data_IF_579491985864
#
_entry.id   IF_579491985864
#
_cell.length_a   1.000
_cell.length_b   1.000
_cell.length_c   1.000
_cell.angle_alpha   90.00
_cell.angle_beta   90.00
_cell.angle_gamma   90.00
#
_symmetry.space_group_name_H-M   'P 1'
#
loop_
_entity.id
_entity.type
_entity.pdbx_description
1 polymer ?
#
# COMPACT_ATOMS: atom_id res chain seq x y z
N UNK A 1 -3.44 21.69 8.28
CA UNK A 1 -3.39 20.73 9.18
C UNK A 1 -4.51 20.06 9.02
N UNK A 2 -4.54 18.89 8.92
CA UNK A 2 -6.02 17.55 8.64
C UNK A 2 -6.05 16.70 9.73
N UNK A 3 -7.15 18.36 10.80
CA UNK A 3 -7.74 17.61 12.04
C UNK A 3 -8.61 16.10 12.00
N UNK A 4 -9.35 16.22 10.48
CA UNK A 4 -10.08 14.53 10.34
C UNK A 4 -9.26 13.65 10.34
N UNK A 5 -7.92 13.66 9.15
CA UNK A 5 -7.14 12.39 9.35
C UNK A 5 -6.65 12.27 10.22
N UNK A 6 -6.06 13.37 11.14
CA UNK A 6 -5.80 12.87 12.63
C UNK A 6 -6.44 12.06 13.74
N UNK A 7 -8.21 12.82 13.92
CA UNK A 7 -8.88 11.94 14.65
C UNK A 7 -8.84 10.64 14.13
N UNK A 8 -9.53 10.51 12.39
CA UNK A 8 -9.42 9.19 12.37
C UNK A 8 -8.24 8.02 12.36
N UNK A 9 -7.43 8.13 12.64
CA UNK A 9 -5.75 7.26 12.50
C UNK A 9 -6.17 6.91 14.47
N UNK A 10 -6.19 7.81 15.19
CA UNK A 10 -6.59 7.65 16.24
C UNK A 10 -7.38 6.94 16.41
N UNK A 11 -8.65 6.39 16.11
CA UNK A 11 -9.82 6.03 16.60
C UNK A 11 -9.63 4.68 16.19
N UNK A 12 -8.49 4.59 14.71
CA UNK A 12 -8.63 3.44 14.33
C UNK A 12 -7.31 2.49 15.18
N UNK A 13 -6.57 3.42 15.49
CA UNK A 13 -5.57 3.13 16.94
C UNK A 13 -6.20 2.50 18.18
N UNK A 14 -6.95 3.24 18.49
CA UNK A 14 -8.06 2.82 19.38
C UNK A 14 -8.67 1.17 19.31
N UNK A 15 -9.21 1.12 18.41
CA UNK A 15 -9.87 0.09 17.61
C UNK A 15 -8.87 -1.15 17.95
N UNK A 16 -7.44 -1.28 16.90
CA UNK A 16 -6.56 -1.78 17.03
C UNK A 16 -5.79 -2.32 18.20
N UNK A 17 -6.09 -1.31 19.19
CA UNK A 17 -5.67 -1.45 20.70
C UNK A 17 -6.38 -2.55 21.68
N UNK A 18 -7.74 -2.24 21.14
CA UNK A 18 -8.83 -3.16 21.63
C UNK A 18 -8.48 -4.66 21.30
N UNK A 19 -7.98 -5.00 19.97
CA UNK A 19 -7.90 -6.06 19.38
C UNK A 19 -8.93 -6.26 18.66
N UNK A 20 -9.55 -5.38 18.30
CA UNK A 20 -10.39 -6.21 17.08
C UNK A 20 -9.93 -5.99 16.13
N UNK A 21 -9.58 -7.49 15.32
CA UNK A 21 -9.66 -7.92 14.35
C UNK A 21 -10.90 -8.06 13.47
N UNK A 22 -10.54 -7.44 12.12
CA UNK A 22 -11.68 -7.45 11.15
C UNK A 22 -11.84 -9.55 11.06
N UNK A 23 -13.19 -9.66 11.11
CA UNK A 23 -13.73 -11.19 10.69
C UNK A 23 -13.86 -11.53 8.90
N UNK A 24 -13.30 -12.35 8.50
CA UNK A 24 -13.20 -12.80 6.86
C UNK A 24 -14.41 -11.99 6.66
N UNK A 25 -15.70 -12.26 6.90
CA UNK A 25 -16.72 -12.42 6.71
C UNK A 25 -17.08 -10.24 6.61
N UNK A 26 -16.89 -9.76 7.50
CA UNK A 26 -16.53 -8.43 7.49
C UNK A 26 -15.65 -7.47 6.46
N UNK A 27 -14.62 -8.46 6.12
CA UNK A 27 -13.49 -7.93 5.32
C UNK A 27 -14.43 -8.22 4.00
N UNK A 28 -14.98 -9.32 3.28
CA UNK A 28 -15.95 -9.75 2.14
C UNK A 28 -16.75 -8.93 1.80
N UNK A 29 -17.65 -8.20 3.00
CA UNK A 29 -18.65 -6.98 2.97
C UNK A 29 -18.33 -6.15 2.21
N UNK A 30 -17.09 -5.39 2.79
CA UNK A 30 -16.31 -4.38 2.88
C UNK A 30 -15.87 -4.38 1.40
N UNK A 31 -14.98 -5.54 0.89
CA UNK A 31 -14.58 -5.41 -0.30
C UNK A 31 -15.99 -5.79 -1.48
N UNK A 32 -17.23 -6.29 -1.21
CA UNK A 32 -18.03 -6.67 -2.46
C UNK A 32 -18.79 -5.05 -2.41
N UNK A 33 -19.00 -4.28 -1.09
CA UNK A 33 -18.98 -2.94 -0.93
C UNK A 33 -18.63 -1.76 -2.11
N UNK A 34 -16.90 -1.54 -2.03
CA UNK A 34 -16.13 -1.23 -2.27
C UNK A 34 -16.18 -1.36 -3.68
N UNK A 35 -15.79 -2.76 -4.22
CA UNK A 35 -16.07 -2.74 -5.71
C UNK A 35 -17.51 -2.67 -6.05
N UNK A 36 -18.76 -2.74 -5.71
CA UNK A 36 -19.70 -2.70 -6.24
C UNK A 36 -19.86 -1.52 -6.20
N UNK A 37 -19.32 -0.13 -5.60
CA UNK A 37 -19.24 1.23 -5.48
C UNK A 37 -19.06 1.80 -6.65
N UNK A 38 -17.54 0.96 -7.42
CA UNK A 38 -16.70 1.45 -8.36
C UNK A 38 -17.53 0.79 -9.75
N UNK A 39 -17.89 0.01 -9.38
CA UNK A 39 -18.87 -0.86 -10.96
C UNK A 39 -19.75 -0.03 -10.88
N UNK A 40 -20.64 1.11 -10.12
CA UNK A 40 -21.89 1.26 -10.44
C UNK A 40 -21.14 2.38 -10.74
N UNK A 41 -19.91 3.34 -10.29
CA UNK A 41 -19.58 4.81 -10.99
C UNK A 41 -19.37 4.14 -13.05
N UNK A 42 -18.26 2.61 -12.97
CA UNK A 42 -18.44 2.70 -14.46
C UNK A 42 -19.33 2.64 -15.23
N UNK A 43 -20.37 1.80 -14.71
CA UNK A 43 -21.64 1.59 -15.70
C UNK A 43 -22.55 3.21 -15.65
N UNK A 44 -22.88 3.84 -14.93
CA UNK A 44 -23.35 5.17 -15.25
C UNK A 44 -22.58 6.14 -15.78
N UNK A 45 -21.16 6.27 -15.46
CA UNK A 45 -20.24 7.61 -16.38
C UNK A 45 -19.88 6.54 -17.85
N UNK A 46 -19.43 5.47 -18.42
CA UNK A 46 -19.23 5.10 -19.31
C UNK A 46 -19.96 5.88 -20.32
N UNK A 47 -21.09 6.11 -20.14
CA UNK A 47 -22.50 6.40 -21.55
C UNK A 47 -22.27 7.91 -21.53
N UNK A 48 -21.48 9.06 -20.73
CA UNK A 48 -21.09 10.08 -20.85
C UNK A 48 -19.52 10.31 -21.12
N UNK A 49 -18.63 9.79 -21.80
CA UNK A 49 -17.58 10.10 -22.05
C UNK A 49 -17.77 10.92 -23.75
N UNK A 50 -17.03 11.91 -23.30
CA UNK A 50 -16.49 12.52 -24.37
C UNK A 50 -15.21 12.50 -25.42
N UNK A 51 -14.95 12.11 -26.05
CA UNK A 51 -14.17 11.68 -26.79
C UNK A 51 -12.80 13.14 -26.98
N UNK A 52 -13.36 14.45 -26.68
CA UNK A 52 -12.84 15.78 -27.01
C UNK A 52 -11.76 15.95 -25.50
N UNK A 53 -12.35 15.36 -25.02
CA UNK A 53 -11.69 15.17 -23.43
C UNK A 53 -10.19 14.48 -23.21
N UNK A 54 -9.66 14.00 -23.90
CA UNK A 54 -8.74 13.26 -24.51
C UNK A 54 -7.80 13.72 -25.60
N UNK A 55 -7.96 15.00 -26.28
CA UNK A 55 -7.17 15.81 -26.71
C UNK A 55 -6.79 17.11 -25.90
N UNK A 56 -5.27 17.27 -26.05
CA UNK A 56 -4.12 16.21 -26.01
C UNK A 56 -4.18 15.06 -25.23
N UNK A 57 -4.04 14.15 -25.68
CA UNK A 57 -3.41 12.55 -24.50
C UNK A 57 -2.35 13.14 -23.99
N UNK A 58 -1.50 13.26 -24.04
CA UNK A 58 0.10 13.93 -23.18
C UNK A 58 0.31 14.74 -23.57
N UNK A 59 -0.46 15.96 -22.67
CA UNK A 59 0.26 17.12 -22.68
C UNK A 59 1.58 17.23 -22.05
N UNK A 60 1.82 16.55 -21.47
CA UNK A 60 3.17 16.74 -20.45
C UNK A 60 4.05 15.90 -21.42
N UNK A 61 3.87 14.56 -22.65
CA UNK A 61 4.49 13.80 -22.93
C UNK A 61 5.14 12.60 -22.13
N UNK A 62 5.44 11.78 -22.94
CA UNK A 62 6.00 10.96 -22.25
C UNK A 62 6.86 10.86 -20.48
N UNK A 63 7.40 11.77 -20.43
CA UNK A 63 8.09 12.37 -18.76
C UNK A 63 6.53 12.48 -17.89
N UNK A 64 5.65 12.84 -18.15
CA UNK A 64 4.84 13.48 -17.47
C UNK A 64 3.55 11.70 -17.28
N UNK A 65 3.92 10.55 -18.25
CA UNK A 65 3.32 9.21 -17.81
C UNK A 65 4.50 8.99 -16.74
N UNK A 66 5.15 9.31 -16.85
CA UNK A 66 6.22 8.75 -15.85
C UNK A 66 5.87 8.93 -14.91
N UNK A 67 6.12 10.39 -14.86
CA UNK A 67 6.11 11.18 -13.02
C UNK A 67 4.79 10.69 -12.52
N UNK A 68 3.38 10.43 -13.37
CA UNK A 68 2.01 9.93 -12.97
C UNK A 68 1.94 8.74 -12.97
N UNK A 69 2.61 7.59 -13.03
CA UNK A 69 3.13 6.28 -13.09
C UNK A 69 3.65 6.03 -11.51
N UNK A 70 4.90 6.38 -11.52
CA UNK A 70 5.30 6.73 -10.23
C UNK A 70 4.43 7.29 -9.16
N UNK A 71 3.88 7.96 -9.62
CA UNK A 71 2.99 8.86 -8.11
C UNK A 71 1.75 7.32 -7.90
N UNK A 72 0.95 7.41 -9.23
CA UNK A 72 -0.04 6.24 -8.97
C UNK A 72 0.36 4.56 -8.70
N UNK A 73 1.58 4.59 -8.62
CA UNK A 73 1.96 3.07 -8.17
C UNK A 73 1.43 3.02 -6.60
N UNK A 74 1.39 4.15 -5.77
CA UNK A 74 0.70 4.15 -4.78
C UNK A 74 -0.76 3.41 -4.55
N UNK A 75 -1.47 3.44 -5.63
CA UNK A 75 -2.87 2.65 -5.57
C UNK A 75 -2.44 1.11 -5.52
N UNK A 76 -1.49 0.32 -5.96
CA UNK A 76 -1.27 -0.83 -6.19
C UNK A 76 -0.37 -1.63 -4.98
N UNK A 77 -0.31 -0.59 -4.10
CA UNK A 77 0.18 -1.18 -2.83
C UNK A 77 -0.77 -1.79 -2.02
N UNK A 78 -0.59 -3.07 -1.36
CA UNK A 78 -1.34 -4.03 -0.27
C UNK A 78 -1.45 -5.22 -1.02
N UNK A 79 -1.29 -5.53 -2.07
CA UNK A 79 -1.05 -7.25 -2.40
C UNK A 79 -0.52 -7.90 -1.64
N UNK A 80 0.82 -6.92 -0.82
CA UNK A 80 1.23 -8.25 -0.23
C UNK A 80 1.09 -8.44 1.60
N UNK A 81 0.01 -7.82 1.83
CA UNK A 81 -1.03 -7.72 2.40
C UNK A 81 -1.19 -9.15 2.77
N UNK A 82 -1.59 -10.15 1.55
CA UNK A 82 -2.33 -11.59 1.57
C UNK A 82 -1.42 -12.33 1.83
N UNK A 83 -0.04 -12.15 1.83
CA UNK A 83 1.18 -13.03 2.13
C UNK A 83 1.16 -12.98 3.90
N UNK A 84 0.63 -12.08 4.58
CA UNK A 84 0.38 -12.38 5.86
C UNK A 84 -0.72 -13.31 6.68
N UNK A 85 -2.14 -13.81 5.94
CA UNK A 85 -2.85 -14.60 6.00
C UNK A 85 -2.41 -15.70 5.52
N UNK A 86 -1.10 -16.08 5.10
CA UNK A 86 -0.49 -17.19 4.66
C UNK A 86 -0.81 -18.79 5.78
N UNK A 87 -0.28 -18.26 7.17
CA UNK A 87 -0.60 -19.06 7.75
C UNK A 87 -1.96 -19.75 7.97
N UNK A 88 -2.92 -18.96 7.54
CA UNK A 88 -4.68 -18.95 8.05
C UNK A 88 -4.94 -20.09 6.35
N UNK A 89 -3.94 -19.66 5.69
CA UNK A 89 -4.81 -20.12 4.14
C UNK A 89 -4.73 -22.06 4.47
N UNK A 90 -5.54 -22.82 3.66
CA UNK A 90 -6.03 -24.08 3.22
C UNK A 90 -4.92 -24.52 3.04
N UNK A 91 -4.51 -24.37 1.54
CA UNK A 91 -3.81 -24.45 0.92
C UNK A 91 -2.70 -23.27 0.34
N UNK A 92 -1.92 -22.74 1.03
CA UNK A 92 -0.94 -21.54 0.99
C UNK A 92 -0.38 -21.64 -0.39
N UNK A 93 0.23 -22.97 -1.21
CA UNK A 93 0.87 -23.12 -2.18
C UNK A 93 0.18 -22.63 -3.90
N UNK A 94 -1.29 -22.44 -3.23
CA UNK A 94 -2.54 -22.55 -4.71
C UNK A 94 -2.94 -21.47 -4.48
N UNK A 95 -3.63 -21.15 -2.98
CA UNK A 95 -4.50 -19.95 -2.60
C UNK A 95 -4.00 -18.43 -2.56
N UNK A 96 -2.38 -18.37 -1.88
CA UNK A 96 -1.82 -17.16 -2.03
C UNK A 96 -1.02 -17.01 -3.60
N UNK A 97 -0.60 -17.72 -4.35
CA UNK A 97 -0.20 -16.86 -5.85
C UNK A 97 -1.48 -16.35 -6.63
N UNK A 98 -2.76 -17.04 -6.39
CA UNK A 98 -4.24 -16.69 -6.89
C UNK A 98 -4.66 -15.46 -6.63
N UNK A 99 -4.50 -15.21 -4.80
CA UNK A 99 -4.90 -14.10 -4.33
C UNK A 99 -4.29 -12.67 -4.47
N UNK A 100 -2.62 -12.84 -4.22
CA UNK A 100 -1.85 -12.03 -4.98
C UNK A 100 -2.42 -11.76 -6.45
N UNK A 101 -2.06 -12.41 -7.53
CA UNK A 101 -2.03 -12.06 -8.88
C UNK A 101 -3.61 -11.77 -9.38
N UNK A 102 -4.69 -12.94 -8.67
CA UNK A 102 -6.01 -12.42 -8.88
C UNK A 102 -6.50 -11.24 -8.29
N UNK A 103 -6.12 -10.42 -7.28
CA UNK A 103 -6.47 -9.29 -6.52
C UNK A 103 -5.46 -8.43 -7.31
N UNK A 104 -4.82 -7.98 -7.55
CA UNK A 104 -4.10 -7.32 -8.51
C UNK A 104 -4.26 -7.19 -10.38
N UNK A 105 -4.61 -8.17 -10.61
CA UNK A 105 -5.16 -8.25 -12.34
C UNK A 105 -6.80 -7.59 -12.13
N UNK A 106 -7.57 -7.74 -11.13
CA UNK A 106 -8.73 -7.50 -10.72
C UNK A 106 -8.70 -6.16 -10.58
N UNK A 107 -7.90 -5.66 -9.88
CA UNK A 107 -7.64 -4.06 -9.62
C UNK A 107 -6.98 -3.10 -10.43
N UNK A 108 -5.99 -3.74 -11.27
CA UNK A 108 -5.63 -3.34 -12.80
C UNK A 108 -6.64 -2.56 -13.44
N UNK A 109 -7.71 -3.89 -13.78
CA UNK A 109 -8.13 -3.27 -14.94
C UNK A 109 -9.83 -2.30 -14.54
N UNK A 110 -10.07 -2.30 -13.10
CA UNK A 110 -10.71 -1.39 -12.73
C UNK A 110 -10.22 0.04 -12.41
N UNK A 111 -8.64 0.07 -12.34
CA UNK A 111 -8.08 1.12 -12.31
C UNK A 111 -8.14 2.23 -13.73
N UNK A 112 -7.65 0.89 -14.63
CA UNK A 112 -7.83 1.76 -15.90
C UNK A 112 -8.83 2.26 -16.51
N UNK A 113 -9.73 1.18 -16.00
CA UNK A 113 -11.12 1.50 -16.72
C UNK A 113 -11.89 2.80 -15.85
N UNK A 114 -11.58 3.23 -15.06
CA UNK A 114 -11.89 4.80 -14.14
C UNK A 114 -10.94 6.01 -14.70
N UNK A 115 -10.15 5.61 -14.86
CA UNK A 115 -8.94 6.58 -15.48
C UNK A 115 -9.77 7.38 -16.82
N UNK A 116 -9.95 6.09 -17.50
CA UNK A 116 -10.36 6.17 -19.09
C UNK A 116 -11.71 6.68 -19.08
N UNK A 117 -12.66 6.56 -18.36
CA UNK A 117 -13.85 7.03 -17.86
C UNK A 117 -13.97 8.47 -17.17
N UNK A 118 -13.22 8.37 -16.24
CA UNK A 118 -13.20 9.69 -15.29
C UNK A 118 -12.54 10.94 -16.20
N UNK A 119 -11.39 10.87 -17.05
CA UNK A 119 -10.68 11.96 -17.83
C UNK A 119 -11.87 11.70 -19.26
N UNK A 120 -12.42 10.66 -19.45
CA UNK A 120 -13.26 10.67 -20.67
C UNK A 120 -14.50 12.16 -20.30
N UNK A 121 -15.20 11.69 -19.26
CA UNK A 121 -16.12 12.82 -18.81
C UNK A 121 -15.85 14.57 -18.58
N UNK A 122 -14.74 14.27 -17.78
CA UNK A 122 -14.10 15.80 -17.54
C UNK A 122 -12.75 15.95 -17.88
N UNK A 123 -12.58 17.43 -18.19
CA UNK A 123 -11.19 17.75 -18.78
C UNK A 123 -10.11 17.51 -17.33
N UNK A 124 -9.06 16.54 -18.00
CA UNK A 124 -7.93 16.42 -17.01
C UNK A 124 -7.81 17.87 -15.94
N UNK A 125 -7.67 18.69 -16.54
CA UNK A 125 -6.83 20.22 -16.15
C UNK A 125 -8.17 20.32 -14.23
N UNK A 126 -9.59 19.98 -14.53
CA UNK A 126 -9.95 19.83 -13.37
C UNK A 126 -10.08 18.59 -12.40
N UNK A 127 -9.16 17.85 -12.83
CA UNK A 127 -9.33 16.65 -11.83
C UNK A 127 -8.33 16.53 -10.59
N UNK A 128 -7.77 17.67 -10.69
CA UNK A 128 -6.98 17.90 -9.43
C UNK A 128 -8.02 18.32 -8.25
N UNK A 129 -8.64 17.37 -7.64
CA UNK A 129 -9.51 17.70 -6.52
C UNK A 129 -9.30 16.21 -5.40
N UNK A 130 -10.00 16.35 -4.34
CA UNK A 130 -9.54 15.53 -3.37
C UNK A 130 -10.64 14.24 -3.77
N UNK A 131 -11.46 14.52 -4.23
CA UNK A 131 -12.74 13.29 -4.15
C UNK A 131 -13.04 12.93 -5.65
N UNK A 132 -12.12 12.71 -6.80
CA UNK A 132 -12.29 13.28 -8.13
C UNK A 132 -13.40 11.96 -8.85
N UNK A 133 -13.53 11.02 -8.52
CA UNK A 133 -14.55 10.21 -9.17
C UNK A 133 -15.65 10.45 -8.44
N UNK A 134 -16.05 10.96 -7.40
CA UNK A 134 -17.33 12.25 -7.17
C UNK A 134 -17.70 13.24 -7.73
N UNK A 135 -16.85 13.71 -7.65
CA UNK A 135 -16.77 15.04 -9.01
C UNK A 135 -17.10 14.76 -10.31
N UNK A 136 -16.44 13.53 -10.51
CA UNK A 136 -16.73 13.26 -11.54
C UNK A 136 -18.03 13.03 -12.08
N UNK A 137 -19.02 12.53 -11.25
CA UNK A 137 -20.43 12.02 -11.20
C UNK A 137 -21.38 13.81 -10.48
N UNK A 138 -20.51 14.63 -9.72
CA UNK A 138 -21.09 15.84 -9.88
C UNK A 138 -21.35 16.29 -10.87
N UNK A 139 -20.09 16.36 -11.49
CA UNK A 139 -19.72 17.44 -13.10
C UNK A 139 -21.18 17.03 -13.94
N UNK A 140 -21.86 15.93 -14.12
CA UNK A 140 -22.92 14.97 -14.57
C UNK A 140 -23.95 15.61 -14.41
N UNK A 141 -23.98 16.12 -13.02
CA UNK A 141 -25.50 16.88 -12.39
C UNK A 141 -25.98 15.29 -11.06
N UNK A 142 -25.07 14.09 -11.58
CA UNK A 142 -25.84 12.76 -10.52
C UNK A 142 -25.44 13.27 -8.75
N UNK A 143 -26.07 14.03 -8.40
CA UNK A 143 -25.30 14.43 -7.00
C UNK A 143 -25.81 12.94 -6.10
N UNK A 144 -26.69 12.49 -6.08
CA UNK A 144 -26.88 10.70 -5.72
C UNK A 144 -25.61 10.05 -5.57
N UNK A 145 -25.58 9.58 -7.33
CA UNK A 145 -23.90 9.09 -7.30
C UNK A 145 -22.89 9.49 -7.04
N UNK A 146 -23.03 10.41 -6.78
CA UNK A 146 -21.31 11.19 -6.53
C UNK A 146 -21.60 11.11 -4.51
N UNK A 147 -22.74 11.15 -3.60
CA UNK A 147 -22.51 10.75 -2.62
C UNK A 147 -22.71 9.77 -2.45
N UNK A 148 -23.16 8.36 -3.13
CA UNK A 148 -23.07 6.98 -2.88
C UNK A 148 -21.85 6.63 -2.80
N UNK A 149 -21.08 6.77 -4.12
CA UNK A 149 -19.36 6.75 -4.16
C UNK A 149 -18.59 7.30 -3.35
N UNK A 150 -18.83 8.76 -2.99
CA UNK A 150 -18.47 9.00 -1.29
C UNK A 150 -18.51 8.31 -0.08
N UNK A 151 -19.30 7.96 -0.35
CA UNK A 151 -19.50 6.92 1.56
C UNK A 151 -19.00 5.76 1.05
N UNK A 152 -19.02 5.27 -0.33
CA UNK A 152 -17.97 3.92 -0.46
C UNK A 152 -16.68 4.04 -0.61
N UNK A 153 -16.22 5.39 -0.98
CA UNK A 153 -14.45 5.39 -0.82
C UNK A 153 -14.20 5.84 0.63
N UNK A 154 -15.21 6.55 1.53
CA UNK A 154 -14.79 6.49 3.00
C UNK A 154 -15.00 4.85 3.74
N UNK A 155 -15.34 4.07 3.32
CA UNK A 155 -15.77 2.92 4.19
C UNK A 155 -14.82 2.02 3.58
N UNK A 156 -14.61 2.26 1.92
CA UNK A 156 -12.86 1.12 1.91
C UNK A 156 -11.79 2.13 1.95
N UNK A 157 -11.35 3.25 2.05
CA UNK A 157 -10.07 3.70 2.48
C UNK A 157 -9.92 3.23 4.06
N UNK A 158 -11.22 3.76 4.92
CA UNK A 158 -11.15 3.53 6.26
C UNK A 158 -10.50 1.62 6.55
N UNK A 159 -10.95 0.90 5.45
CA UNK A 159 -10.46 -0.83 5.37
C UNK A 159 -8.88 -0.38 5.38
N UNK A 160 -8.26 -0.22 4.40
CA UNK A 160 -7.01 -0.28 4.16
C UNK A 160 -6.31 0.63 5.04
N UNK A 161 -6.93 1.62 6.11
CA UNK A 161 -6.20 2.37 7.41
C UNK A 161 -6.40 0.97 8.48
N UNK A 162 -6.78 0.24 8.44
CA UNK A 162 -7.07 -0.36 9.56
C UNK A 162 -5.62 -1.30 9.71
N UNK A 163 -5.81 -2.19 8.01
CA UNK A 163 -4.97 -2.98 7.43
C UNK A 163 -3.52 -2.72 7.84
N UNK A 164 -3.25 -1.57 7.66
CA UNK A 164 -2.02 -0.83 7.11
C UNK A 164 -1.02 -0.82 8.42
N UNK A 165 -1.91 0.31 9.49
CA UNK A 165 -1.36 0.47 11.14
C UNK A 165 -1.75 -0.70 11.23
N UNK A 166 -2.57 -2.35 11.37
CA UNK A 166 -1.92 -3.55 11.75
C UNK A 166 -0.87 -4.35 11.73
N UNK A 167 -1.08 -4.22 10.03
CA UNK A 167 0.48 -4.67 9.18
C UNK A 167 2.04 -4.07 9.83
N UNK A 168 1.84 -2.75 10.32
CA UNK A 168 3.24 -1.90 10.50
C UNK A 168 3.43 -2.54 12.17
N UNK A 169 2.48 -2.88 13.27
CA UNK A 169 2.40 -3.27 14.39
C UNK A 169 3.17 -4.25 14.34
N UNK A 170 2.65 -5.12 13.54
CA UNK A 170 3.15 -6.88 13.39
C UNK A 170 4.84 -6.75 13.39
N UNK A 171 4.69 -5.70 11.98
CA UNK A 171 6.49 -6.08 11.65
C UNK A 171 7.13 -5.57 12.66
N UNK A 172 6.81 -4.37 13.79
CA UNK A 172 7.71 -3.92 14.97
C UNK A 172 7.59 -5.16 15.94
N UNK A 173 6.21 -5.53 16.23
CA UNK A 173 6.71 -6.73 16.92
C UNK A 173 7.26 -8.08 16.35
N UNK A 174 7.57 -8.80 15.28
CA UNK A 174 8.34 -9.20 14.67
C UNK A 174 9.80 -8.82 14.90
N UNK A 175 10.63 -7.65 14.83
CA UNK A 175 11.78 -7.38 14.82
C UNK A 175 11.99 -6.99 16.22
N UNK A 176 11.37 -6.68 16.96
CA UNK A 176 11.58 -6.61 18.40
C UNK A 176 12.04 -7.78 19.11
N UNK A 177 10.83 -8.76 18.83
CA UNK A 177 10.77 -10.33 19.00
C UNK A 177 12.36 -11.11 18.89
N UNK A 178 12.76 -10.27 17.94
CA UNK A 178 14.17 -11.07 16.79
C UNK A 178 15.38 -10.60 17.63
N UNK A 179 14.90 -9.11 18.12
CA UNK A 179 16.16 -8.19 19.17
C UNK A 179 16.35 -7.27 18.42
N UNK A 180 16.17 -6.92 16.81
CA UNK A 180 16.39 -5.80 16.31
C UNK A 180 15.85 -4.32 16.82
N UNK A 181 14.37 -4.49 17.38
CA UNK A 181 14.19 -3.14 18.04
C UNK A 181 14.06 -3.09 19.74
N UNK A 182 13.87 -2.08 20.39
CA UNK A 182 13.77 -2.45 21.53
C UNK A 182 12.31 -3.30 22.16
N UNK A 183 12.53 -3.80 23.38
CA UNK A 183 12.01 -5.01 23.90
C UNK A 183 10.07 -4.65 24.30
N UNK A 184 10.13 -3.11 24.32
CA UNK A 184 9.17 -2.11 24.27
C UNK A 184 7.98 -2.62 23.07
N UNK A 185 8.54 -2.75 21.78
CA UNK A 185 7.73 -2.95 20.71
C UNK A 185 6.91 -4.14 20.68
N UNK A 186 7.22 -5.40 21.38
CA UNK A 186 6.37 -6.98 21.76
C UNK A 186 6.16 -7.12 22.50
N UNK A 187 5.95 -5.86 23.83
CA UNK A 187 5.40 -6.39 24.97
C UNK A 187 3.53 -6.09 24.84
N UNK A 188 2.85 -7.49 25.66
CA UNK A 188 1.23 -7.23 25.45
C UNK A 188 0.92 -6.69 26.30
N UNK A 189 0.00 -6.15 26.13
CA UNK A 189 -0.88 -5.51 27.23
C UNK A 189 -1.99 -7.16 27.94
N UNK A 190 -1.74 -7.20 29.19
CA UNK A 190 -2.17 -7.90 30.00
C UNK A 190 -3.72 -8.66 29.16
N UNK A 191 -4.62 -7.93 29.02
CA UNK A 191 -5.77 -8.55 28.77
C UNK A 191 -6.15 -8.72 27.41
N UNK A 192 -5.97 -7.58 26.74
CA UNK A 192 -6.33 -7.49 25.35
C UNK A 192 -5.55 -8.60 24.56
N UNK A 193 -3.54 -9.05 25.02
CA UNK A 193 -2.68 -9.68 24.64
C UNK A 193 -2.47 -8.78 23.38
N UNK A 194 -2.67 -7.37 23.03
CA UNK A 194 -2.21 -6.61 22.09
C UNK A 194 -1.14 -6.03 22.46
N UNK A 195 -0.03 -5.64 21.36
CA UNK A 195 1.58 -4.92 21.52
C UNK A 195 1.22 -3.12 21.55
N UNK A 196 0.22 -3.21 22.61
CA UNK A 196 -0.06 -1.89 22.61
C UNK A 196 0.50 -0.25 22.78
N UNK A 197 2.25 -0.76 23.27
CA UNK A 197 3.00 0.13 23.03
C UNK A 197 3.33 0.35 21.85
N UNK A 198 3.01 -0.61 21.15
CA UNK A 198 4.08 -0.29 19.53
C UNK A 198 2.12 -0.02 18.95
N UNK A 199 1.47 -0.27 18.92
CA UNK A 199 0.12 0.59 18.18
C UNK A 199 -0.06 2.21 18.85
N UNK A 200 -0.03 2.19 19.96
CA UNK A 200 0.05 3.69 20.09
C UNK A 200 0.73 4.51 19.57
N UNK A 201 2.35 4.14 19.39
CA UNK A 201 3.99 4.57 19.39
C UNK A 201 3.13 5.01 17.63
N UNK A 202 2.94 4.02 16.87
CA UNK A 202 2.63 4.04 15.33
C UNK A 202 1.57 5.31 14.92
N UNK A 203 0.38 4.64 15.94
CA UNK A 203 -0.74 5.54 15.83
C UNK A 203 -0.77 7.38 15.69
N UNK A 204 0.33 7.33 16.99
CA UNK A 204 0.90 8.75 17.40
C UNK A 204 1.16 9.73 16.28
N UNK A 205 2.40 8.58 15.87
CA UNK A 205 3.64 9.32 14.66
C UNK A 205 2.65 9.60 13.49
N UNK A 206 1.66 8.79 12.73
CA UNK A 206 0.95 8.21 11.85
C UNK A 206 -0.17 9.27 11.47
N UNK A 207 -0.57 9.81 12.92
CA UNK A 207 -1.44 10.92 13.18
C UNK A 207 -0.81 11.90 13.03
N UNK A 208 0.42 12.29 13.26
CA UNK A 208 1.14 13.63 13.43
C UNK A 208 1.34 13.71 11.53
N UNK A 209 1.97 12.59 11.15
CA UNK A 209 2.24 13.04 9.65
C UNK A 209 1.05 13.03 8.72
N UNK A 210 -0.06 12.51 9.05
CA UNK A 210 -0.97 12.73 8.39
C UNK A 210 -1.46 14.00 8.66
N UNK A 211 -1.47 14.76 9.56
CA UNK A 211 -2.01 16.18 9.65
C UNK A 211 -1.31 16.98 9.44
N UNK A 212 -0.07 17.20 9.30
CA UNK A 212 1.14 18.03 9.22
C UNK A 212 1.45 17.85 7.61
N UNK A 213 1.65 16.96 6.97
CA UNK A 213 2.62 16.59 5.94
C UNK A 213 1.18 16.77 4.48
N UNK A 214 1.69 16.80 3.58
CA UNK A 214 0.36 16.50 2.23
C UNK A 214 0.78 15.59 1.68
N UNK A 215 -0.24 14.78 0.97
CA UNK A 215 -0.71 13.35 0.80
C UNK A 215 0.10 13.07 -0.86
N UNK A 216 0.73 14.24 -1.20
CA UNK A 216 1.66 13.96 -2.49
C UNK A 216 2.89 13.64 -1.73
N UNK A 217 3.78 14.20 -0.82
CA UNK A 217 5.03 13.67 -0.21
C UNK A 217 4.81 12.65 0.61
N UNK A 218 3.84 12.06 1.16
CA UNK A 218 3.61 11.10 1.81
C UNK A 218 3.66 10.05 0.57
N UNK A 219 2.37 9.51 -0.43
CA UNK A 219 2.74 9.27 -1.52
C UNK A 219 3.99 8.22 -2.52
N UNK A 220 4.72 9.80 -2.39
CA UNK A 220 6.46 9.75 -2.71
C UNK A 220 7.00 8.95 -2.01
N UNK A 221 7.09 9.18 -0.53
CA UNK A 221 7.67 8.30 0.03
C UNK A 221 7.32 7.21 0.44
N UNK A 222 6.36 6.52 0.31
CA UNK A 222 5.78 4.98 0.41
C UNK A 222 5.82 5.12 -0.88
N UNK A 223 5.86 4.85 -2.36
CA UNK A 223 6.11 4.43 -3.21
C UNK A 223 8.05 4.56 -3.53
N UNK A 224 8.71 5.13 -3.17
CA UNK A 224 9.90 5.02 -3.13
C UNK A 224 10.50 3.73 -1.89
N UNK A 225 10.10 3.48 -1.04
CA UNK A 225 10.38 2.69 -0.04
C UNK A 225 9.72 1.19 -0.64
N UNK A 226 8.42 0.85 -1.01
CA UNK A 226 7.51 0.11 -1.61
C UNK A 226 8.57 -0.46 -3.12
N UNK A 227 8.88 0.80 -3.78
CA UNK A 227 9.77 0.34 -5.13
C UNK A 227 10.93 -0.78 -4.67
N UNK A 228 11.80 -0.37 -3.46
CA UNK A 228 12.92 -0.72 -2.88
C UNK A 228 13.09 -2.05 -2.56
N UNK A 229 11.83 -2.07 -1.59
CA UNK A 229 11.44 -3.26 -1.29
C UNK A 229 11.25 -4.04 -2.73
N UNK A 230 10.53 -4.18 -3.60
CA UNK A 230 10.33 -5.02 -4.55
C UNK A 230 11.47 -5.56 -5.24
N UNK A 231 12.18 -4.31 -5.38
CA UNK A 231 13.58 -4.67 -6.15
C UNK A 231 14.51 -5.64 -5.20
N UNK A 232 14.84 -5.43 -3.57
CA UNK A 232 15.00 -6.70 -2.87
C UNK A 232 14.18 -7.60 -2.59
N UNK A 233 13.03 -7.75 -2.68
CA UNK A 233 12.31 -9.05 -3.22
C UNK A 233 12.77 -9.59 -4.21
N UNK A 234 12.93 -9.09 -5.44
CA UNK A 234 13.05 -9.74 -7.01
C UNK A 234 14.54 -9.93 -6.65
N UNK A 235 15.41 -9.45 -6.50
CA UNK A 235 17.10 -9.96 -6.50
C UNK A 235 17.03 -11.17 -5.07
N UNK A 236 16.49 -11.09 -4.36
CA UNK A 236 16.58 -11.98 -3.25
C UNK A 236 15.73 -13.06 -3.94
N UNK A 237 14.88 -13.61 -5.05
CA UNK A 237 14.22 -14.21 -5.50
C UNK A 237 15.06 -15.07 -6.64
N UNK A 238 16.28 -14.26 -7.45
CA UNK A 238 17.28 -14.21 -8.02
C UNK A 238 18.50 -15.54 -7.48
N UNK A 239 18.77 -14.50 -6.30
CA UNK A 239 19.77 -15.32 -5.16
C UNK A 239 19.64 -16.68 -4.96
N UNK A 240 18.15 -16.96 -4.54
CA UNK A 240 18.14 -17.80 -3.74
C UNK A 240 17.46 -19.06 -4.89
N UNK A 241 17.59 -18.76 -5.74
CA UNK A 241 17.43 -19.72 -7.27
C UNK A 241 18.80 -20.17 -7.20
N UNK A 242 19.96 -19.98 -7.15
CA UNK A 242 21.25 -20.35 -7.08
C UNK A 242 22.01 -20.75 -5.75
N UNK A 243 21.37 -20.04 -4.57
CA UNK A 243 22.21 -20.19 -3.34
C UNK A 243 21.54 -21.81 -2.45
N UNK A 244 20.47 -21.91 -2.76
CA UNK A 244 19.62 -23.19 -1.97
C UNK A 244 18.62 -23.98 -3.04
N UNK A 245 18.90 -24.04 -4.33
CA UNK A 245 18.40 -24.52 -5.46
C UNK A 245 16.94 -26.05 -4.70
N UNK A 246 17.92 -26.17 -4.12
CA UNK A 246 17.14 -27.57 -3.34
C UNK A 246 15.78 -27.32 -2.19
N UNK A 247 15.28 -26.07 -1.81
CA UNK A 247 14.19 -25.89 -1.41
C UNK A 247 13.22 -26.16 -1.88
N UNK A 248 12.16 -27.11 -1.82
CA UNK A 248 10.77 -27.39 -1.71
C UNK A 248 9.79 -26.01 -1.83
N UNK A 249 9.87 -25.95 -2.67
CA UNK A 249 8.78 -24.35 -3.33
C UNK A 249 7.77 -24.51 -3.77
N UNK A 250 7.11 -24.53 -3.22
CA UNK A 250 5.52 -24.54 -3.04
C UNK A 250 5.22 -23.76 -4.33
N UNK A 251 5.47 -22.84 -4.53
CA UNK A 251 4.82 -21.75 -6.32
C UNK A 251 6.48 -21.39 -6.69
N UNK A 252 6.39 -21.38 -7.85
CA UNK A 252 8.05 -21.17 -8.49
C UNK A 252 7.36 -20.02 -9.50
N UNK A 253 8.42 -18.98 -9.18
CA UNK A 253 8.20 -17.72 -10.30
C UNK A 253 8.61 -18.41 -11.81
N UNK A 254 7.71 -18.28 -12.74
CA UNK A 254 7.95 -18.98 -14.16
C UNK A 254 9.10 -18.09 -14.45
N UNK A 255 10.16 -18.19 -15.40
CA UNK A 255 10.83 -17.73 -16.46
C UNK A 255 11.83 -16.80 -15.27
N UNK A 256 12.35 -17.37 -14.26
CA UNK A 256 13.55 -16.65 -13.41
C UNK A 256 15.30 -17.01 -14.44
N UNK A 257 15.82 -16.38 -14.22
CA UNK A 257 16.07 -14.52 -13.68
C UNK A 257 15.28 -13.56 -14.78
N UNK A 258 14.64 -14.06 -15.95
CA UNK A 258 13.85 -12.41 -16.62
C UNK A 258 12.81 -12.36 -16.37
N UNK A 259 11.71 -12.67 -15.02
CA UNK A 259 10.70 -11.83 -14.69
C UNK A 259 11.20 -10.98 -13.35
N UNK A 260 12.19 -11.45 -12.22
CA UNK A 260 12.89 -10.87 -11.45
C UNK A 260 13.17 -9.52 -12.05
N UNK A 261 14.29 -9.77 -12.71
CA UNK A 261 15.10 -8.86 -13.79
C UNK A 261 14.27 -7.77 -14.11
N UNK A 262 13.14 -7.90 -14.69
CA UNK A 262 12.23 -7.24 -15.49
C UNK A 262 11.37 -6.25 -14.15
N UNK A 263 11.34 -6.94 -12.82
CA UNK A 263 10.57 -6.24 -11.72
C UNK A 263 11.77 -5.38 -11.45
N UNK A 264 13.17 -5.70 -11.83
CA UNK A 264 14.14 -4.76 -10.90
C UNK A 264 14.14 -3.56 -11.64
N UNK A 265 13.96 -4.16 -13.18
CA UNK A 265 14.44 -2.66 -14.06
C UNK A 265 13.29 -1.60 -14.10
N UNK A 266 11.63 -1.90 -13.97
CA UNK A 266 10.60 -1.38 -13.85
C UNK A 266 10.66 -0.74 -12.67
N UNK A 267 11.24 -0.94 -11.56
CA UNK A 267 10.65 -0.77 -10.40
C UNK A 267 11.91 0.34 -10.07
N UNK A 268 13.19 0.17 -10.38
CA UNK A 268 14.25 1.20 -10.22
C UNK A 268 13.51 2.21 -11.58
N UNK A 269 13.09 1.86 -12.32
CA UNK A 269 12.85 3.18 -13.27
C UNK A 269 12.07 4.34 -12.89
N UNK A 270 10.47 3.66 -12.23
CA UNK A 270 10.12 4.29 -12.04
C UNK A 270 10.63 4.86 -10.27
N UNK A 271 11.65 4.51 -9.45
CA UNK A 271 12.18 5.25 -8.73
C UNK A 271 12.67 6.55 -9.16
N UNK A 272 13.58 5.99 -10.58
CA UNK A 272 14.16 7.58 -10.69
C UNK A 272 13.17 8.59 -11.57
N UNK A 273 12.02 7.84 -11.34
CA UNK A 273 11.33 9.10 -11.84
C UNK A 273 9.96 9.96 -10.90
N UNK A 274 10.91 9.62 -9.78
CA UNK A 274 10.51 10.10 -7.94
C UNK A 274 11.33 11.42 -8.03
N UNK A 275 10.67 12.77 -7.34
CA UNK A 275 11.55 13.62 -6.55
C UNK A 275 12.86 13.78 -6.35
N UNK A 276 14.08 14.51 -6.45
CA UNK A 276 15.26 14.40 -5.88
C UNK A 276 14.98 14.65 -4.63
N UNK A 277 14.48 15.46 -4.15
CA UNK A 277 13.95 15.35 -2.50
C UNK A 277 13.33 14.28 -1.70
N UNK A 278 12.68 13.40 -2.42
CA UNK A 278 11.81 11.76 -1.93
C UNK A 278 13.20 10.93 -1.69
N UNK A 279 14.27 11.18 -2.60
CA UNK A 279 15.45 10.61 -2.41
C UNK A 279 16.39 10.90 -1.49
N UNK A 280 16.82 12.37 -1.26
CA UNK A 280 17.45 12.45 0.17
C UNK A 280 16.63 11.96 1.34
N UNK A 281 15.23 12.20 1.57
CA UNK A 281 14.34 11.88 2.41
C UNK A 281 15.01 10.02 2.64
N UNK A 282 14.32 9.65 1.87
CA UNK A 282 14.83 8.02 1.73
C UNK A 282 16.28 7.71 2.12
N UNK A 283 17.61 8.42 1.63
CA UNK A 283 19.37 7.89 2.16
C UNK A 283 19.17 8.24 3.43
N UNK A 284 18.26 9.63 3.80
CA UNK A 284 18.14 9.92 5.12
C UNK A 284 17.89 9.07 6.15
N UNK A 285 16.61 8.29 6.35
CA UNK A 285 15.57 7.29 7.06
C UNK A 285 16.95 6.37 6.72
N UNK A 286 17.27 5.93 5.62
CA UNK A 286 18.45 4.25 5.71
C UNK A 286 19.78 4.68 6.77
N UNK A 287 20.46 6.29 6.37
CA UNK A 287 21.47 6.35 7.18
C UNK A 287 21.18 5.90 8.98
N UNK A 288 19.66 6.45 9.39
CA UNK A 288 18.96 6.53 10.29
C UNK A 288 18.69 4.92 10.98
N UNK A 289 18.59 4.02 9.81
CA UNK A 289 18.34 2.82 10.31
C UNK A 289 20.04 1.63 9.97
N UNK A 290 20.75 2.42 9.28
CA UNK A 290 22.28 1.48 9.76
C UNK A 290 22.51 1.92 10.73
N UNK A 291 22.48 3.54 11.47
CA UNK A 291 23.03 4.19 13.05
C UNK A 291 22.40 3.14 13.92
N UNK A 292 21.06 2.91 13.70
CA UNK A 292 20.51 1.99 14.58
C UNK A 292 20.72 0.63 14.41
N UNK A 293 20.95 -0.24 13.45
CA UNK A 293 21.73 -1.11 13.27
C UNK A 293 23.01 -2.14 14.07
N UNK A 294 23.80 -1.00 13.21
CA UNK A 294 25.35 -0.95 14.22
C UNK A 294 25.36 -0.52 15.62
N UNK A 295 24.72 0.14 16.31
CA UNK A 295 24.75 0.62 17.81
C UNK A 295 23.53 -0.32 18.63
N UNK A 296 22.85 -0.68 18.34
CA UNK A 296 21.90 -1.25 18.54
C UNK A 296 21.75 -2.79 18.28
N UNK A 297 21.01 -2.84 17.17
CA UNK A 297 20.38 -4.19 16.54
C UNK A 297 21.71 -5.39 16.33
N UNK A 298 23.12 -5.22 16.03
CA UNK A 298 23.93 -5.96 15.72
C UNK A 298 24.18 -6.85 17.20
N UNK A 299 24.24 -5.73 18.39
CA UNK A 299 24.10 -6.90 19.36
C UNK A 299 23.51 -7.41 20.36
N UNK A 300 22.29 -6.83 20.04
CA UNK A 300 20.80 -7.42 20.85
C UNK A 300 20.25 -8.30 19.71
N UNK A 301 20.69 -8.45 18.51
CA UNK A 301 20.43 -9.75 18.30
C UNK A 301 20.11 -11.24 18.33
N UNK A 302 19.11 -11.41 18.17
CA UNK A 302 19.24 -13.11 19.01
C UNK A 302 20.14 -13.86 17.65
N UNK A 303 20.38 -13.81 16.84
CA UNK A 303 20.99 -14.50 15.91
C UNK A 303 22.90 -14.19 16.42
N UNK A 304 23.10 -12.73 16.55
CA UNK A 304 24.28 -12.53 17.06
C UNK A 304 24.82 -13.45 18.30
N UNK A 305 23.52 -13.56 19.49
CA UNK A 305 23.59 -14.12 20.40
C UNK A 305 24.14 -16.14 20.10
N UNK A 306 23.41 -16.27 19.27
CA UNK A 306 23.37 -17.68 18.87
C UNK A 306 24.62 -17.98 18.35
N UNK A 307 25.63 -17.18 17.51
CA UNK A 307 26.78 -17.44 16.83
C UNK A 307 27.92 -16.76 18.03
N UNK A 308 27.73 -16.42 18.96
CA UNK A 308 28.85 -16.34 20.35
C UNK A 308 28.29 -17.58 21.21
#
# INVERSE_FOLDING_TARGET
VNVPAMGIILFLTWLVYLGIRESATFNNIAVIFKVSVILFFIAVAVWHIKPVNWHPFMPYGWHGVMAGAAIIFFAYIGFDAVSTAAEESKNPARDMPIGIIGSLAVSSILYIAVVVILTGIIPYKLLNDPAPVAKGLEYLGMSFGSGLVSIGALVGITTVLLVMLYGQVRIFFAMSRDGLLPAFFSKLHPKHKTPYLSTWFVGIITSILAGFLPIDVLAELVNIGTLFAFLLVSLSVIILRYTRPELNRKFKCPWVPFIPIMAILFSGYLMISLPIETWIRFIVWFIIGFIIYFTYSRYNSRLAKLQQ
#
